data_IF_427023432399
#
_entry.id   IF_427023432399
#
_cell.length_a   1.000
_cell.length_b   1.000
_cell.length_c   1.000
_cell.angle_alpha   90.00
_cell.angle_beta   90.00
_cell.angle_gamma   90.00
#
_symmetry.space_group_name_H-M   'P 1'
#
loop_
_entity.id
_entity.type
_entity.pdbx_description
1 polymer ?
#
# COMPACT_ATOMS: atom_id res chain seq x y z
N UNK A 1 34.31 18.18 -37.99
CA UNK A 1 32.80 17.48 -38.78
C UNK A 1 32.85 15.88 -38.16
N UNK A 2 32.07 15.93 -37.18
CA UNK A 2 31.94 14.04 -37.25
C UNK A 2 30.77 13.81 -38.37
N UNK A 3 31.42 12.48 -38.50
CA UNK A 3 29.89 11.98 -39.64
C UNK A 3 29.42 10.76 -38.88
N UNK A 4 28.30 11.48 -38.22
CA UNK A 4 27.32 10.26 -37.63
C UNK A 4 26.08 9.25 -38.05
N UNK A 5 27.29 8.03 -38.15
CA UNK A 5 26.75 7.18 -39.24
C UNK A 5 26.25 5.84 -38.20
N UNK A 6 25.36 6.07 -37.62
CA UNK A 6 24.27 5.11 -36.49
C UNK A 6 23.32 5.46 -37.37
N UNK A 7 22.31 4.22 -37.91
CA UNK A 7 20.87 3.65 -37.98
C UNK A 7 20.03 3.73 -36.71
N UNK A 8 19.46 4.45 -36.27
CA UNK A 8 18.22 4.64 -35.22
C UNK A 8 17.64 3.57 -35.92
N UNK A 9 17.00 2.60 -35.53
CA UNK A 9 16.13 1.21 -36.45
C UNK A 9 14.45 2.05 -36.10
N UNK A 10 13.55 1.93 -36.90
CA UNK A 10 12.51 2.10 -36.59
C UNK A 10 11.95 1.95 -35.63
N UNK A 11 11.97 0.54 -34.47
CA UNK A 11 11.65 0.05 -33.64
C UNK A 11 12.12 0.70 -32.12
N UNK A 12 13.27 1.94 -32.44
CA UNK A 12 13.68 2.02 -31.04
C UNK A 12 13.05 3.74 -31.27
N UNK A 13 12.96 4.37 -32.29
CA UNK A 13 12.15 5.28 -32.08
C UNK A 13 10.63 5.29 -31.73
N UNK A 14 10.21 3.90 -32.16
CA UNK A 14 8.30 3.57 -31.36
C UNK A 14 8.89 3.58 -30.09
N UNK A 15 9.99 3.56 -29.92
CA UNK A 15 10.07 3.19 -27.96
C UNK A 15 10.43 4.52 -27.20
N UNK A 16 10.81 5.15 -28.32
CA UNK A 16 11.29 6.64 -27.79
C UNK A 16 9.93 7.36 -27.48
N UNK A 17 8.82 7.36 -28.36
CA UNK A 17 7.71 7.82 -28.34
C UNK A 17 6.56 7.61 -27.75
N UNK A 18 6.35 6.31 -27.10
CA UNK A 18 6.45 5.66 -25.58
C UNK A 18 6.51 6.57 -24.44
N UNK A 19 8.24 6.37 -24.58
CA UNK A 19 9.09 7.31 -23.14
C UNK A 19 8.68 8.72 -23.57
N UNK A 20 8.69 9.19 -25.01
CA UNK A 20 8.22 10.48 -24.60
C UNK A 20 6.84 11.09 -24.00
N UNK A 21 5.52 10.11 -24.12
CA UNK A 21 4.70 9.93 -23.34
C UNK A 21 4.04 10.18 -21.91
N UNK A 22 5.41 9.52 -21.90
CA UNK A 22 6.08 9.75 -19.78
C UNK A 22 6.28 11.22 -19.43
N UNK A 23 6.79 12.19 -20.39
CA UNK A 23 6.98 13.39 -19.61
C UNK A 23 5.78 14.30 -19.64
N UNK A 24 4.96 13.81 -20.40
CA UNK A 24 3.90 14.81 -20.16
C UNK A 24 2.76 14.36 -19.05
N UNK A 25 2.87 13.00 -18.36
CA UNK A 25 1.94 12.70 -17.39
C UNK A 25 2.76 13.54 -15.99
N UNK A 26 3.54 14.76 -16.20
CA UNK A 26 3.25 15.07 -14.81
C UNK A 26 3.48 16.64 -15.02
N UNK A 27 2.95 17.01 -16.23
CA UNK A 27 2.47 18.47 -16.73
C UNK A 27 1.17 18.79 -17.71
N UNK A 28 0.41 19.40 -17.23
CA UNK A 28 -1.09 19.53 -18.36
C UNK A 28 -0.02 20.73 -19.28
N UNK A 29 -0.06 20.05 -20.41
CA UNK A 29 -0.43 21.04 -21.34
C UNK A 29 0.20 20.16 -22.98
N UNK A 30 -0.75 20.64 -23.72
CA UNK A 30 -1.00 19.69 -25.16
C UNK A 30 0.45 19.83 -25.90
N UNK A 31 0.76 19.21 -27.38
CA UNK A 31 1.45 19.11 -28.38
C UNK A 31 2.79 18.21 -28.52
N UNK A 32 2.46 17.59 -29.47
CA UNK A 32 3.39 15.74 -29.65
C UNK A 32 4.47 16.51 -30.26
N UNK A 33 5.56 15.99 -29.01
CA UNK A 33 7.37 16.10 -28.84
C UNK A 33 7.56 14.78 -28.76
N UNK A 34 8.70 14.60 -30.03
CA UNK A 34 9.49 13.40 -29.78
C UNK A 34 10.79 13.59 -29.07
N UNK A 35 10.66 13.13 -28.29
CA UNK A 35 11.86 12.93 -27.52
C UNK A 35 13.22 11.96 -28.11
N UNK A 36 14.31 12.88 -28.38
CA UNK A 36 15.88 11.61 -29.06
C UNK A 36 16.85 11.99 -27.52
N UNK A 37 17.05 11.23 -27.23
CA UNK A 37 18.11 12.19 -26.03
C UNK A 37 19.25 12.90 -26.64
N UNK A 38 19.87 13.81 -26.65
CA UNK A 38 20.39 14.84 -27.51
C UNK A 38 21.13 16.00 -26.62
N UNK A 39 22.00 15.78 -25.71
CA UNK A 39 23.11 16.65 -24.81
C UNK A 39 23.29 17.79 -24.80
N UNK A 40 23.12 18.81 -24.28
CA UNK A 40 23.64 20.51 -25.15
C UNK A 40 24.52 21.26 -23.90
N UNK A 41 25.55 21.22 -24.18
CA UNK A 41 26.76 22.19 -23.12
C UNK A 41 26.24 23.48 -23.59
N UNK A 42 25.60 23.98 -22.87
CA UNK A 42 26.17 25.61 -21.94
C UNK A 42 25.18 25.27 -20.41
N UNK A 43 26.28 25.89 -19.97
CA UNK A 43 26.14 26.08 -18.32
C UNK A 43 25.87 24.81 -17.11
N UNK A 44 26.82 23.36 -17.43
CA UNK A 44 26.86 22.85 -16.31
C UNK A 44 25.31 22.03 -15.89
N UNK A 45 23.98 22.21 -16.41
CA UNK A 45 22.98 21.67 -16.45
C UNK A 45 22.69 20.06 -17.60
N UNK A 46 21.99 19.02 -17.09
CA UNK A 46 21.44 18.54 -18.20
C UNK A 46 20.06 18.20 -18.56
N UNK A 47 19.34 18.18 -19.82
CA UNK A 47 18.43 18.15 -20.34
C UNK A 47 17.99 16.97 -22.18
N UNK A 48 16.76 16.41 -21.53
CA UNK A 48 16.78 15.82 -22.61
C UNK A 48 15.64 16.77 -23.44
N UNK A 49 15.80 16.20 -25.23
CA UNK A 49 15.47 17.53 -26.00
C UNK A 49 14.60 16.55 -26.85
N UNK A 50 13.78 17.19 -27.72
CA UNK A 50 13.16 16.41 -28.86
C UNK A 50 13.49 16.67 -29.62
N UNK A 51 13.19 16.33 -31.51
CA UNK A 51 13.95 15.66 -32.65
C UNK A 51 13.14 17.44 -32.97
N UNK A 52 12.17 17.85 -32.72
CA UNK A 52 12.15 19.41 -32.91
C UNK A 52 12.95 20.57 -31.93
N UNK A 53 13.08 20.37 -30.67
CA UNK A 53 14.05 20.89 -30.59
C UNK A 53 15.35 21.24 -30.74
N UNK A 54 15.61 19.49 -30.97
CA UNK A 54 17.32 20.01 -31.90
C UNK A 54 17.12 20.56 -32.91
N UNK A 55 16.19 20.26 -33.97
CA UNK A 55 16.12 21.63 -35.07
C UNK A 55 15.91 22.87 -34.50
N UNK A 56 15.61 23.71 -33.77
CA UNK A 56 15.25 24.81 -33.26
C UNK A 56 16.67 24.99 -32.49
N UNK A 57 17.20 24.42 -31.83
CA UNK A 57 18.78 24.86 -31.17
C UNK A 57 19.71 24.19 -32.17
N UNK A 58 19.74 24.08 -33.20
CA UNK A 58 20.74 24.27 -34.21
C UNK A 58 20.50 25.55 -35.19
N UNK A 59 19.61 25.66 -35.59
CA UNK A 59 18.62 27.01 -36.02
C UNK A 59 19.55 28.08 -35.22
N UNK A 60 19.34 28.24 -33.87
CA UNK A 60 20.00 29.37 -32.73
C UNK A 60 21.26 29.44 -32.54
N UNK A 61 22.41 28.53 -33.86
CA UNK A 61 23.74 28.62 -33.44
C UNK A 61 24.53 27.93 -31.97
N UNK A 62 23.28 26.83 -31.12
CA UNK A 62 24.16 26.55 -30.00
C UNK A 62 24.46 25.09 -30.48
N UNK A 63 26.11 25.26 -29.36
CA UNK A 63 26.54 23.97 -30.45
C UNK A 63 26.11 22.85 -29.62
N UNK A 64 25.63 21.58 -30.08
CA UNK A 64 25.13 20.93 -29.98
C UNK A 64 26.10 19.37 -29.80
N UNK A 65 26.46 18.72 -28.64
CA UNK A 65 27.69 17.80 -28.65
C UNK A 65 26.55 16.79 -28.61
N UNK A 66 26.66 15.61 -29.43
CA UNK A 66 26.00 14.27 -28.64
C UNK A 66 27.04 13.54 -27.74
N UNK A 67 26.64 13.71 -27.02
CA UNK A 67 27.60 13.00 -25.64
C UNK A 67 27.46 11.43 -25.46
N UNK A 68 26.22 10.73 -25.84
CA UNK A 68 26.24 9.31 -26.09
C UNK A 68 25.42 8.99 -26.99
N UNK A 69 25.47 8.29 -28.07
CA UNK A 69 25.08 7.22 -28.76
C UNK A 69 24.25 6.25 -28.00
N UNK A 70 23.22 6.18 -28.03
CA UNK A 70 22.29 5.17 -27.16
C UNK A 70 22.10 4.01 -28.43
N UNK A 71 23.87 2.78 -28.97
CA UNK A 71 22.96 2.10 -29.53
C UNK A 71 22.94 0.85 -29.37
N UNK A 72 21.89 1.06 -27.69
CA UNK A 72 21.00 -0.10 -27.55
C UNK A 72 19.56 0.14 -26.58
N UNK A 73 18.93 -0.71 -26.69
CA UNK A 73 17.69 -0.13 -25.77
C UNK A 73 18.12 -0.49 -24.58
N UNK A 74 18.81 -1.09 -23.46
CA UNK A 74 19.75 -0.95 -22.23
C UNK A 74 20.32 0.00 -22.51
N UNK A 75 21.05 0.81 -23.16
CA UNK A 75 21.68 1.64 -23.40
C UNK A 75 20.75 3.59 -22.80
N UNK A 76 19.19 3.54 -23.49
CA UNK A 76 18.05 4.03 -23.22
C UNK A 76 17.84 4.12 -21.80
N UNK A 77 17.09 3.29 -21.62
CA UNK A 77 17.07 2.61 -20.23
C UNK A 77 17.96 3.00 -18.80
N UNK A 78 18.96 2.80 -19.27
CA UNK A 78 20.03 3.22 -17.99
C UNK A 78 20.27 4.80 -18.40
N UNK A 79 20.39 5.59 -19.61
CA UNK A 79 20.50 7.04 -19.12
C UNK A 79 19.35 7.73 -18.87
N UNK A 80 18.02 7.32 -19.56
CA UNK A 80 16.52 7.67 -18.59
C UNK A 80 16.59 7.32 -17.07
N UNK A 81 16.72 5.66 -16.28
CA UNK A 81 17.45 6.03 -14.97
C UNK A 81 18.29 6.98 -14.41
N UNK A 82 19.36 7.52 -14.85
CA UNK A 82 20.50 7.68 -14.69
C UNK A 82 20.34 9.23 -14.25
N UNK A 83 19.56 10.05 -15.45
CA UNK A 83 19.06 11.51 -15.87
C UNK A 83 17.90 11.53 -14.35
N UNK A 84 16.98 10.94 -14.61
CA UNK A 84 16.18 11.39 -13.47
C UNK A 84 16.49 11.12 -12.17
N UNK A 85 17.85 11.10 -11.63
CA UNK A 85 18.60 10.92 -10.69
C UNK A 85 17.32 10.06 -9.50
N UNK A 86 16.84 8.96 -9.74
CA UNK A 86 15.78 7.98 -9.41
C UNK A 86 16.77 7.46 -8.25
N UNK A 87 16.67 8.07 -7.04
CA UNK A 87 17.08 7.40 -6.27
C UNK A 87 16.55 5.92 -5.67
N UNK A 88 17.19 5.29 -5.55
CA UNK A 88 16.39 3.83 -5.37
C UNK A 88 15.86 3.35 -4.27
N UNK A 89 15.60 4.40 -3.41
CA UNK A 89 15.03 3.90 -1.68
C UNK A 89 13.42 3.91 -1.95
N UNK A 90 12.79 4.98 -2.83
CA UNK A 90 11.05 4.79 -3.05
C UNK A 90 10.94 3.73 -4.23
N UNK A 91 9.65 2.57 -3.43
CA UNK A 91 9.38 1.70 -4.17
C UNK A 91 8.40 1.92 -5.14
N UNK A 92 7.61 3.23 -5.23
CA UNK A 92 6.60 3.48 -5.83
C UNK A 92 7.49 4.24 -6.98
N UNK A 93 8.49 5.09 -6.82
CA UNK A 93 8.82 5.07 -8.06
C UNK A 93 9.14 3.95 -9.44
N UNK A 94 9.81 2.74 -8.58
CA UNK A 94 9.91 1.77 -9.02
C UNK A 94 9.00 1.23 -9.31
N UNK A 95 7.57 0.69 -9.00
CA UNK A 95 6.35 0.30 -9.58
C UNK A 95 5.70 1.21 -10.76
N UNK A 96 6.47 2.61 -10.78
CA UNK A 96 5.47 3.49 -11.57
C UNK A 96 6.40 3.43 -13.14
N UNK A 97 7.92 2.92 -13.11
CA UNK A 97 8.43 2.97 -13.90
C UNK A 97 8.32 1.16 -14.28
N UNK A 98 8.18 0.58 -13.37
CA UNK A 98 8.14 -0.99 -14.15
C UNK A 98 6.72 -0.91 -15.09
N UNK A 99 5.50 -0.07 -14.22
CA UNK A 99 4.16 0.19 -14.91
C UNK A 99 4.20 0.37 -16.34
N UNK A 100 5.06 1.16 -16.74
CA UNK A 100 5.26 1.80 -17.71
C UNK A 100 6.19 0.79 -19.11
N UNK A 101 7.41 0.25 -18.42
CA UNK A 101 7.98 -0.84 -18.99
C UNK A 101 7.69 -1.92 -19.24
N UNK A 102 6.64 -2.22 -18.18
CA UNK A 102 5.48 -3.44 -18.71
C UNK A 102 5.05 -3.25 -19.93
N UNK A 103 4.45 -2.20 -20.73
CA UNK A 103 3.81 -1.69 -21.83
C UNK A 103 4.85 -1.41 -23.36
N UNK A 104 6.14 -1.28 -22.62
CA UNK A 104 6.86 -1.08 -24.07
C UNK A 104 8.05 -2.00 -24.10
N UNK A 105 7.96 -3.03 -23.12
CA UNK A 105 9.16 -3.92 -23.73
C UNK A 105 8.62 -5.45 -23.13
N UNK A 106 8.56 -5.81 -24.00
CA UNK A 106 8.44 -7.68 -24.40
C UNK A 106 8.97 -8.48 -24.16
N UNK A 107 11.00 -7.77 -24.12
CA UNK A 107 11.66 -9.09 -23.59
C UNK A 107 11.78 -8.95 -21.98
N UNK A 108 11.91 -10.10 -21.23
CA UNK A 108 11.62 -10.82 -20.01
C UNK A 108 13.07 -10.06 -19.29
N UNK A 109 14.00 -10.49 -20.39
CA UNK A 109 15.83 -10.08 -20.56
C UNK A 109 15.82 -8.68 -19.93
N UNK A 110 15.67 -7.91 -20.79
CA UNK A 110 15.55 -6.23 -20.61
C UNK A 110 14.56 -5.42 -19.51
N UNK A 111 13.74 -6.53 -19.10
CA UNK A 111 12.76 -6.14 -17.92
C UNK A 111 13.97 -7.14 -16.58
N UNK A 112 14.80 -7.78 -16.47
CA UNK A 112 15.77 -8.51 -15.93
C UNK A 112 16.29 -7.29 -15.12
N UNK A 113 17.26 -6.97 -16.50
CA UNK A 113 18.58 -5.46 -16.38
C UNK A 113 17.69 -4.82 -15.34
N UNK A 114 16.49 -3.97 -15.54
CA UNK A 114 15.93 -3.33 -14.61
C UNK A 114 15.52 -3.64 -13.16
N UNK A 115 15.52 -4.47 -12.77
CA UNK A 115 15.35 -5.42 -11.55
C UNK A 115 16.75 -4.84 -10.76
N UNK A 116 18.00 -5.10 -11.56
CA UNK A 116 19.78 -4.81 -11.01
C UNK A 116 19.41 -3.25 -10.89
N UNK A 117 18.80 -2.31 -11.77
CA UNK A 117 19.22 -1.01 -11.69
C UNK A 117 18.53 -0.76 -10.19
N UNK A 118 17.50 -1.25 -10.07
CA UNK A 118 16.38 -0.94 -8.70
C UNK A 118 17.03 -1.98 -7.18
N UNK A 119 18.06 -2.32 -7.50
CA UNK A 119 18.89 -3.38 -6.83
C UNK A 119 17.76 -4.24 -5.91
N UNK A 120 16.40 -4.51 -6.80
CA UNK A 120 15.68 -5.88 -6.48
C UNK A 120 16.75 -7.19 -6.85
N UNK A 121 15.98 -7.86 -6.18
CA UNK A 121 16.65 -9.83 -6.04
C UNK A 121 16.04 -9.92 -7.61
N UNK A 122 17.25 -9.86 -8.34
CA UNK A 122 17.35 -10.45 -10.08
C UNK A 122 16.61 -11.75 -10.27
N UNK A 123 15.65 -12.14 -9.85
CA UNK A 123 14.39 -12.92 -10.07
C UNK A 123 13.29 -13.13 -10.86
N UNK A 124 13.32 -14.40 -11.65
CA UNK A 124 11.78 -14.17 -12.57
C UNK A 124 10.41 -13.85 -11.44
N UNK A 125 10.27 -14.54 -10.36
CA UNK A 125 9.49 -13.92 -9.42
C UNK A 125 8.79 -12.97 -9.11
N UNK A 126 10.18 -11.88 -8.57
CA UNK A 126 10.35 -10.45 -8.35
C UNK A 126 9.72 -10.00 -9.41
N UNK A 127 9.82 -10.21 -10.33
CA UNK A 127 9.40 -9.71 -11.89
C UNK A 127 7.85 -10.31 -12.37
N UNK A 128 7.40 -11.61 -11.88
CA UNK A 128 5.84 -11.91 -11.87
C UNK A 128 5.25 -10.77 -10.52
N UNK A 129 5.62 -10.80 -9.58
CA UNK A 129 5.61 -10.09 -8.72
C UNK A 129 5.07 -8.68 -9.01
N UNK A 130 6.47 -8.28 -9.36
CA UNK A 130 5.86 -6.08 -9.73
C UNK A 130 4.75 -6.53 -10.88
N UNK A 131 4.73 -7.20 -11.84
CA UNK A 131 3.51 -6.86 -12.69
C UNK A 131 2.68 -7.45 -12.35
N UNK A 132 2.02 -8.46 -11.24
CA UNK A 132 0.71 -8.30 -10.55
C UNK A 132 0.94 -7.28 -9.91
N UNK A 133 1.75 -6.25 -9.22
CA UNK A 133 1.17 -4.84 -8.36
C UNK A 133 1.23 -3.90 -9.21
N UNK A 134 1.63 -3.77 -10.48
CA UNK A 134 1.21 -2.94 -11.44
C UNK A 134 0.30 -2.96 -11.90
N UNK A 135 -0.48 -4.00 -11.96
CA UNK A 135 -1.99 -4.30 -12.19
C UNK A 135 -2.95 -4.17 -11.23
N UNK A 136 -2.46 -3.32 -10.43
CA UNK A 136 -3.80 -2.68 -9.54
C UNK A 136 -3.98 -1.47 -9.95
N UNK A 137 -4.74 -1.06 -9.25
CA UNK A 137 -5.81 0.33 -10.30
C UNK A 137 -4.76 1.57 -9.44
N UNK A 138 -4.58 2.43 -10.47
CA UNK A 138 -4.10 3.78 -10.05
C UNK A 138 -4.58 4.57 -8.59
N UNK A 139 -5.75 4.57 -8.14
CA UNK A 139 -5.62 4.97 -7.24
C UNK A 139 -6.12 4.24 -6.25
N UNK A 140 -5.87 2.98 -5.77
CA UNK A 140 -5.63 2.15 -5.07
C UNK A 140 -3.61 2.22 -4.45
N UNK A 141 -3.44 2.48 -5.55
CA UNK A 141 -1.33 2.76 -6.39
C UNK A 141 -1.02 3.84 -5.19
N UNK A 142 -1.76 5.01 -5.34
CA UNK A 142 -1.61 6.32 -4.69
C UNK A 142 -1.77 6.41 -3.04
N UNK A 143 -3.19 5.97 -2.60
CA UNK A 143 -3.32 5.59 -1.95
C UNK A 143 -2.72 4.66 -0.66
N UNK A 144 -1.61 3.90 -1.41
CA UNK A 144 -1.00 2.73 -0.88
C UNK A 144 0.64 3.77 -0.52
N UNK A 145 0.84 4.78 -1.52
CA UNK A 145 2.33 5.87 -1.67
C UNK A 145 1.69 6.35 -0.69
N UNK A 146 0.73 7.64 -0.29
CA UNK A 146 0.21 8.33 0.67
C UNK A 146 0.44 7.64 1.55
N UNK A 147 0.21 6.22 2.28
CA UNK A 147 0.26 5.79 3.17
C UNK A 147 1.40 4.57 3.79
N UNK A 148 2.55 4.92 2.65
CA UNK A 148 3.89 4.61 3.08
C UNK A 148 3.66 2.69 3.21
N UNK A 149 2.58 1.99 2.21
CA UNK A 149 2.54 0.86 2.01
C UNK A 149 3.89 0.10 1.95
N UNK A 150 4.50 -1.05 2.55
CA UNK A 150 5.83 -1.60 1.96
C UNK A 150 5.69 -2.80 0.76
N UNK A 151 6.32 -3.44 0.37
CA UNK A 151 6.73 -3.81 -0.79
C UNK A 151 5.79 -4.95 -0.67
N UNK A 152 6.05 -5.79 0.33
CA UNK A 152 5.37 -6.78 1.07
C UNK A 152 3.45 -6.71 0.98
N UNK A 153 3.40 -5.26 1.79
CA UNK A 153 2.26 -5.26 1.87
C UNK A 153 1.66 -5.20 0.24
N UNK A 154 2.49 -4.30 -0.85
CA UNK A 154 1.80 -4.24 -2.01
C UNK A 154 1.41 -5.87 -3.02
N UNK A 155 3.01 -6.65 -2.44
CA UNK A 155 2.84 -7.84 -2.48
C UNK A 155 1.43 -8.49 -2.35
N UNK A 156 0.88 -8.55 -0.98
CA UNK A 156 0.03 -9.48 -0.37
C UNK A 156 -1.62 -8.91 -1.12
N UNK A 157 -1.61 -7.24 -0.97
CA UNK A 157 -2.74 -7.15 -2.07
C UNK A 157 -3.20 -8.02 -3.37
N UNK A 158 -2.31 -7.91 -3.98
CA UNK A 158 -2.28 -8.84 -5.14
C UNK A 158 -2.81 -10.11 -5.09
N UNK A 159 -3.34 -10.78 -3.70
CA UNK A 159 -3.76 -12.24 -3.68
C UNK A 159 -5.40 -12.04 -3.47
N UNK A 160 -5.46 -10.92 -2.89
CA UNK A 160 -6.98 -10.28 -2.56
C UNK A 160 -7.69 -10.53 -3.96
N UNK A 161 -8.81 -11.03 -3.49
CA UNK A 161 -10.12 -10.70 -4.80
C UNK A 161 -10.52 -9.54 -5.05
N UNK A 162 -10.42 -9.35 -6.23
CA UNK A 162 -10.51 -8.37 -7.29
C UNK A 162 -11.61 -7.39 -6.72
N UNK A 163 -12.98 -7.74 -6.52
CA UNK A 163 -14.03 -7.47 -6.21
C UNK A 163 -13.84 -6.85 -5.07
N UNK A 164 -13.25 -7.63 -4.36
CA UNK A 164 -12.90 -6.62 -2.35
C UNK A 164 -11.84 -5.38 -2.76
N UNK A 165 -10.92 -5.80 -3.65
CA UNK A 165 -10.07 -4.80 -3.80
C UNK A 165 -10.92 -3.06 -4.54
N UNK A 166 -12.09 -3.57 -5.56
CA UNK A 166 -12.24 -2.56 -6.16
C UNK A 166 -13.74 -1.75 -5.43
N UNK A 167 -13.90 -2.78 -3.99
CA UNK A 167 -14.69 -1.98 -3.44
C UNK A 167 -13.84 -1.08 -2.29
N UNK A 168 -13.00 -1.54 -2.12
CA UNK A 168 -12.18 -0.51 -1.19
C UNK A 168 -11.72 0.75 -1.48
N UNK A 169 -11.01 0.42 -3.08
CA UNK A 169 -11.04 1.11 -3.90
C UNK A 169 -11.32 2.26 -3.42
N UNK A 170 -13.03 2.40 -4.25
CA UNK A 170 -14.51 3.71 -3.92
C UNK A 170 -14.04 4.19 -3.00
N UNK A 171 -14.26 3.21 -1.53
CA UNK A 171 -14.72 4.03 -0.27
C UNK A 171 -13.10 4.74 0.58
N UNK A 172 -11.99 4.40 -0.03
CA UNK A 172 -10.39 4.27 0.41
C UNK A 172 -10.47 5.85 1.20
N UNK A 173 -11.50 6.91 0.75
CA UNK A 173 -11.28 8.38 1.30
C UNK A 173 -12.57 9.16 2.67
N UNK A 174 -13.72 7.34 2.68
CA UNK A 174 -14.43 7.62 3.77
C UNK A 174 -14.10 7.16 4.98
N UNK A 175 -13.17 6.42 4.95
CA UNK A 175 -12.44 5.99 6.16
C UNK A 175 -10.76 6.42 6.37
N UNK A 176 -10.30 6.53 7.83
CA UNK A 176 -8.49 6.73 7.90
C UNK A 176 -8.19 5.55 7.85
N UNK A 177 -7.73 4.24 7.31
CA UNK A 177 -7.39 3.52 7.04
C UNK A 177 -5.72 4.13 7.72
N UNK A 178 -5.05 3.12 8.33
CA UNK A 178 -3.40 3.20 8.11
C UNK A 178 -3.35 1.82 7.58
N UNK A 179 -2.15 1.68 7.21
CA UNK A 179 -1.29 0.28 5.90
C UNK A 179 -2.08 -0.52 6.66
N UNK A 180 -1.83 -1.05 7.74
CA UNK A 180 -1.96 -1.70 8.94
C UNK A 180 -3.26 -2.02 9.21
N UNK A 181 -4.09 -1.33 9.35
CA UNK A 181 -5.40 -1.19 9.34
C UNK A 181 -6.42 -1.83 8.27
N UNK A 182 -6.07 -1.51 7.06
CA UNK A 182 -6.06 -1.06 5.58
C UNK A 182 -5.82 -3.11 5.44
N UNK A 183 -4.73 -3.61 5.45
CA UNK A 183 -4.38 -5.00 5.55
C UNK A 183 -5.48 -5.90 6.07
N UNK A 184 -5.15 -5.50 7.58
CA UNK A 184 -6.36 -6.15 7.99
C UNK A 184 -7.66 -6.66 7.81
N UNK A 185 -8.15 -5.40 7.66
CA UNK A 185 -9.42 -4.83 7.13
C UNK A 185 -9.77 -5.96 5.84
N UNK A 186 -9.08 -6.25 4.86
CA UNK A 186 -9.03 -6.59 3.93
C UNK A 186 -9.14 -8.24 3.65
N UNK A 187 -8.03 -8.48 4.68
CA UNK A 187 -7.87 -9.83 4.96
C UNK A 187 -9.00 -10.22 5.39
N UNK A 188 -9.30 -9.93 6.74
CA UNK A 188 -10.94 -10.35 7.32
C UNK A 188 -11.89 -10.40 6.61
N UNK A 189 -12.01 -9.58 5.74
CA UNK A 189 -13.41 -9.50 4.24
C UNK A 189 -13.00 -10.36 3.46
N UNK A 190 -11.75 -10.88 2.48
CA UNK A 190 -11.08 -12.30 1.93
C UNK A 190 -11.32 -13.17 2.57
N UNK A 191 -11.49 -13.95 3.99
CA UNK A 191 -11.30 -14.53 4.53
C UNK A 191 -12.83 -15.06 4.76
N UNK A 192 -13.84 -13.70 5.43
CA UNK A 192 -15.42 -13.79 5.31
C UNK A 192 -15.86 -14.46 3.74
N UNK A 193 -15.15 -13.51 2.77
CA UNK A 193 -16.08 -14.51 1.57
C UNK A 193 -15.72 -15.69 1.01
N UNK A 194 -14.71 -16.11 1.65
CA UNK A 194 -13.90 -17.36 1.18
C UNK A 194 -14.56 -18.38 1.84
N UNK A 195 -15.88 -18.00 2.90
CA UNK A 195 -16.33 -18.82 3.74
C UNK A 195 -17.59 -18.91 3.18
N UNK A 196 -18.65 -20.19 2.68
CA UNK A 196 -19.65 -19.91 1.71
C UNK A 196 -20.91 -19.47 2.57
N UNK A 197 -20.91 -18.93 3.66
CA UNK A 197 -22.03 -17.95 4.02
C UNK A 197 -22.40 -16.22 4.28
N UNK A 198 -20.46 -15.68 3.75
CA UNK A 198 -20.61 -14.18 3.70
C UNK A 198 -20.29 -13.93 1.89
N UNK A 199 -21.62 -13.06 1.56
CA UNK A 199 -21.13 -12.38 -0.14
C UNK A 199 -20.71 -11.34 0.14
N UNK A 200 -20.53 -11.07 -0.99
CA UNK A 200 -19.82 -9.62 -1.67
C UNK A 200 -21.25 -8.47 -1.37
N UNK A 201 -21.97 -8.93 -1.79
CA UNK A 201 -23.68 -7.91 -1.87
C UNK A 201 -22.92 -7.71 0.42
N UNK A 202 -23.20 -8.53 1.00
CA UNK A 202 -23.50 -8.65 2.65
C UNK A 202 -22.22 -7.63 3.04
N UNK A 203 -21.15 -7.96 2.26
CA UNK A 203 -19.89 -6.73 2.95
C UNK A 203 -20.11 -5.83 2.70
N UNK A 204 -20.54 -5.25 1.17
CA UNK A 204 -20.87 -3.88 0.71
C UNK A 204 -22.21 -3.11 1.58
N UNK A 205 -22.94 -3.86 2.30
CA UNK A 205 -24.36 -3.48 2.97
C UNK A 205 -23.57 -3.47 4.40
N UNK A 206 -22.84 -4.22 4.71
CA UNK A 206 -21.97 -4.04 5.97
C UNK A 206 -21.54 -2.72 6.38
N UNK A 207 -20.42 -2.54 5.13
CA UNK A 207 -20.04 -1.09 4.73
C UNK A 207 -20.80 0.08 5.11
N UNK A 208 -22.00 0.05 4.13
CA UNK A 208 -23.01 1.50 4.18
C UNK A 208 -23.45 1.33 5.24
N UNK A 209 -23.80 0.51 5.79
CA UNK A 209 -24.90 0.85 7.63
C UNK A 209 -23.66 1.28 8.51
N UNK A 210 -22.39 0.82 8.66
CA UNK A 210 -21.26 1.56 9.23
C UNK A 210 -21.55 3.23 8.83
N UNK A 211 -21.21 3.35 7.77
CA UNK A 211 -21.07 4.69 6.61
C UNK A 211 -22.31 5.54 7.53
N UNK A 212 -23.79 5.07 7.59
CA UNK A 212 -24.64 5.87 7.87
C UNK A 212 -24.97 6.00 9.27
N UNK A 213 -24.69 4.85 10.29
CA UNK A 213 -24.60 5.14 11.51
C UNK A 213 -23.83 5.78 12.67
N UNK A 214 -22.35 5.90 12.13
CA UNK A 214 -21.74 6.86 12.94
C UNK A 214 -21.72 8.24 12.00
N UNK A 215 -20.95 9.01 13.50
CA UNK A 215 -20.76 10.42 12.91
C UNK A 215 -19.76 11.16 11.65
N UNK A 216 -19.49 11.77 11.28
CA UNK A 216 -18.49 12.12 10.58
C UNK A 216 -17.45 11.97 10.68
N UNK A 217 -16.74 11.28 11.92
CA UNK A 217 -15.35 10.94 12.39
C UNK A 217 -15.02 9.61 11.19
N UNK A 218 -14.04 9.68 10.11
CA UNK A 218 -13.76 8.48 9.79
C UNK A 218 -12.77 7.77 10.90
N UNK A 219 -12.50 7.96 11.50
CA UNK A 219 -11.18 6.90 12.40
C UNK A 219 -12.63 6.25 13.50
N UNK A 220 -13.73 6.71 13.84
CA UNK A 220 -14.66 5.72 14.16
C UNK A 220 -15.60 4.72 13.63
N UNK A 221 -15.47 5.14 11.95
CA UNK A 221 -16.09 4.54 11.27
C UNK A 221 -14.99 3.06 10.52
N UNK A 222 -13.69 3.76 10.59
CA UNK A 222 -12.69 2.17 10.70
C UNK A 222 -12.77 1.55 12.02
N UNK A 223 -12.49 1.78 13.09
CA UNK A 223 -12.54 1.13 13.99
C UNK A 223 -13.94 0.44 13.99
N UNK A 224 -14.98 0.45 13.80
CA UNK A 224 -16.63 0.64 13.90
C UNK A 224 -16.50 -1.10 12.54
N UNK A 225 -16.11 -0.72 11.57
CA UNK A 225 -15.46 -1.88 10.53
C UNK A 225 -15.02 -3.23 11.18
N UNK A 226 -13.75 -2.33 11.35
CA UNK A 226 -12.59 -3.59 11.71
C UNK A 226 -13.37 -4.60 13.13
N UNK A 227 -13.61 -3.85 14.12
CA UNK A 227 -14.71 -4.41 14.98
C UNK A 227 -15.63 -5.59 14.30
N UNK A 228 -16.76 -4.79 13.11
CA UNK A 228 -17.70 -5.57 12.90
C UNK A 228 -17.14 -6.72 12.12
N UNK A 229 -16.17 -6.53 11.28
CA UNK A 229 -15.51 -7.67 10.78
C UNK A 229 -14.95 -8.77 11.30
N UNK A 230 -14.15 -8.19 12.61
CA UNK A 230 -13.53 -9.53 13.45
C UNK A 230 -14.57 -10.16 14.19
N UNK A 231 -15.55 -9.47 14.55
CA UNK A 231 -16.88 -10.46 15.54
C UNK A 231 -17.60 -11.17 14.62
N UNK A 232 -17.42 -11.20 12.90
CA UNK A 232 -17.95 -11.98 11.75
C UNK A 232 -17.22 -13.30 11.48
N UNK A 233 -15.75 -12.61 11.85
CA UNK A 233 -14.57 -13.97 10.80
C UNK A 233 -14.15 -14.76 12.73
N UNK A 234 -14.73 -14.19 13.78
CA UNK A 234 -14.41 -14.76 14.83
C UNK A 234 -15.37 -15.19 15.93
N UNK A 235 -16.87 -15.85 15.71
CA UNK A 235 -17.76 -15.84 16.54
C UNK A 235 -17.74 -16.60 17.33
N UNK A 236 -16.46 -17.72 17.70
CA UNK A 236 -16.68 -17.91 18.74
C UNK A 236 -16.30 -17.60 19.66
N UNK A 237 -14.91 -16.89 19.31
CA UNK A 237 -13.94 -15.92 20.14
C UNK A 237 -14.82 -14.51 20.79
N UNK A 238 -15.67 -14.05 19.78
CA UNK A 238 -16.67 -12.95 20.64
C UNK A 238 -17.84 -13.21 21.30
N UNK A 239 -18.22 -14.59 21.26
CA UNK A 239 -19.18 -15.40 21.81
C UNK A 239 -18.98 -15.42 23.13
N UNK A 240 -17.33 -16.02 23.39
CA UNK A 240 -16.82 -16.36 24.47
C UNK A 240 -16.43 -14.92 25.59
N UNK A 241 -15.77 -13.95 24.78
CA UNK A 241 -14.95 -12.80 25.20
C UNK A 241 -16.48 -12.10 25.88
N UNK A 242 -17.65 -12.12 25.18
CA UNK A 242 -19.09 -11.45 25.49
C UNK A 242 -19.46 -12.35 26.73
N UNK A 243 -19.05 -13.87 26.88
CA UNK A 243 -19.49 -14.41 28.21
C UNK A 243 -18.89 -13.96 29.27
N UNK A 244 -17.47 -13.43 29.22
CA UNK A 244 -16.37 -13.26 29.82
C UNK A 244 -17.10 -11.49 30.73
N UNK A 245 -17.32 -10.98 29.44
CA UNK A 245 -17.37 -9.12 29.84
C UNK A 245 -19.11 -9.33 30.68
N UNK A 246 -20.04 -10.05 30.42
CA UNK A 246 -20.98 -10.51 31.54
C UNK A 246 -21.28 -11.06 32.55
N UNK A 247 -19.54 -12.10 32.45
CA UNK A 247 -19.49 -12.37 34.11
C UNK A 247 -18.76 -11.57 34.79
N UNK A 248 -18.22 -10.51 34.32
CA UNK A 248 -17.07 -9.46 34.87
C UNK A 248 -18.57 -7.97 35.41
N UNK A 249 -19.13 -8.02 34.78
CA UNK A 249 -20.74 -6.95 34.74
C UNK A 249 -21.02 -7.55 36.19
N UNK A 250 -21.73 -8.48 36.11
CA UNK A 250 -22.14 -10.08 37.37
C UNK A 250 -21.70 -9.30 38.48
N UNK A 251 -19.93 -9.25 38.91
CA UNK A 251 -19.41 -9.01 40.10
C UNK A 251 -20.02 -7.71 40.94
N UNK A 252 -20.17 -7.01 40.55
CA UNK A 252 -20.80 -5.61 40.78
C UNK A 252 -19.23 -5.15 42.28
N UNK A 253 -18.65 -5.11 41.09
CA UNK A 253 -17.25 -4.88 41.68
C UNK A 253 -17.52 -3.50 41.51
N UNK A 254 -16.27 -2.21 42.88
CA UNK A 254 -16.44 -0.70 42.47
C UNK A 254 -15.70 -0.29 40.82
N UNK A 255 -16.16 0.76 40.21
CA UNK A 255 -15.79 1.25 38.85
C UNK A 255 -14.25 1.27 39.35
N UNK A 256 -13.50 1.92 40.83
CA UNK A 256 -12.18 1.77 40.20
C UNK A 256 -11.44 0.87 40.13
N UNK A 257 -11.74 -0.37 39.92
CA UNK A 257 -11.10 -1.45 39.79
C UNK A 257 -11.17 -2.10 38.09
N UNK A 258 -10.28 -2.10 37.26
CA UNK A 258 -10.31 -2.47 36.13
C UNK A 258 -9.83 -3.78 36.15
N UNK A 259 -10.79 -4.87 35.09
CA UNK A 259 -10.78 -6.41 35.16
C UNK A 259 -10.46 -6.26 33.61
N UNK A 260 -8.84 -6.78 33.37
CA UNK A 260 -8.73 -7.34 31.41
C UNK A 260 -8.64 -8.11 31.92
N UNK A 261 -8.29 -9.01 29.94
CA UNK A 261 -7.95 -10.48 30.03
C UNK A 261 -7.44 -10.54 28.60
N UNK A 262 -6.76 -11.49 28.24
CA UNK A 262 -6.46 -11.71 26.84
C UNK A 262 -7.06 -11.61 25.81
N UNK A 263 -8.08 -10.98 25.11
CA UNK A 263 -9.07 -11.11 24.22
C UNK A 263 -9.08 -11.91 23.12
N UNK A 264 -7.27 -12.41 22.78
CA UNK A 264 -6.76 -14.03 22.39
C UNK A 264 -7.65 -15.23 22.62
N UNK A 265 -7.57 -15.53 23.73
CA UNK A 265 -7.77 -16.06 24.84
C UNK A 265 -6.44 -17.45 24.56
N UNK A 266 -5.44 -17.04 24.12
CA UNK A 266 -4.27 -17.69 24.21
C UNK A 266 -3.50 -17.92 25.41
N UNK A 267 -3.58 -16.97 26.78
CA UNK A 267 -2.92 -16.86 27.64
C UNK A 267 -4.34 -16.90 29.18
N UNK A 268 -4.26 -17.60 29.74
CA UNK A 268 -5.07 -18.23 30.94
C UNK A 268 -4.77 -16.69 32.00
N UNK A 269 -6.19 -16.35 32.27
CA UNK A 269 -5.93 -15.66 33.48
C UNK A 269 -6.47 -14.34 33.11
N UNK A 270 -6.64 -13.78 34.13
CA UNK A 270 -6.96 -11.68 34.23
C UNK A 270 -6.34 -10.91 35.20
N UNK A 271 -6.03 -9.68 34.60
CA UNK A 271 -5.11 -9.15 35.36
C UNK A 271 -6.17 -8.14 35.71
N UNK A 272 -6.03 -7.47 37.36
CA UNK A 272 -6.69 -7.07 38.17
C UNK A 272 -6.37 -5.66 38.51
N UNK A 273 -6.52 -4.79 38.37
CA UNK A 273 -5.71 -2.85 38.51
C UNK A 273 -6.88 -2.32 39.13
N UNK A 274 -6.01 -1.90 39.88
CA UNK A 274 -6.85 -0.23 41.05
C UNK A 274 -6.40 0.89 41.31
N UNK A 275 -6.14 2.25 40.96
CA UNK A 275 -5.20 3.00 41.58
C UNK A 275 -5.91 3.43 42.75
N UNK A 276 -5.07 2.92 43.94
CA UNK A 276 -5.50 3.58 44.98
C UNK A 276 -4.93 5.05 46.18
N UNK A 277 -5.73 5.64 46.55
CA UNK A 277 -4.94 6.71 47.39
C UNK A 277 -4.95 6.87 48.36
N UNK A 278 -5.52 5.44 49.30
CA UNK A 278 -5.96 5.59 50.62
C UNK A 278 -5.95 4.20 50.79
N UNK A 279 -5.32 3.26 52.32
CA UNK A 279 -5.04 2.25 52.52
C UNK A 279 -6.64 2.10 52.48
N UNK A 280 -8.18 2.65 52.78
CA UNK A 280 -9.17 2.30 52.55
C UNK A 280 -9.63 1.75 51.19
N UNK A 281 -9.00 1.98 50.35
CA UNK A 281 -9.03 1.78 48.80
C UNK A 281 -8.52 0.54 48.93
N UNK A 282 -7.37 0.02 49.19
CA UNK A 282 -6.53 -1.11 49.45
C UNK A 282 -7.55 -2.34 49.94
N UNK A 283 -8.15 -1.80 51.42
CA UNK A 283 -9.01 -2.57 52.09
C UNK A 283 -10.54 -3.30 51.14
N UNK A 284 -11.12 -2.09 50.38
CA UNK A 284 -12.05 -2.67 49.69
C UNK A 284 -11.84 -3.16 48.52
N UNK A 285 -10.61 -3.36 47.48
CA UNK A 285 -9.90 -4.21 46.66
C UNK A 285 -9.95 -5.60 47.88
N UNK A 286 -9.18 -5.48 48.66
CA UNK A 286 -9.10 -6.77 49.64
C UNK A 286 -10.45 -7.52 49.57
N UNK A 287 -11.64 -6.78 50.53
CA UNK A 287 -12.90 -6.79 50.55
C UNK A 287 -13.71 -7.33 49.06
N UNK A 288 -13.28 -7.12 48.16
CA UNK A 288 -14.23 -7.14 46.84
C UNK A 288 -13.73 -8.32 46.52
N UNK A 289 -12.23 -8.51 46.21
CA UNK A 289 -11.62 -10.28 45.78
C UNK A 289 -12.30 -11.16 46.83
N UNK A 290 -12.19 -11.32 48.00
CA UNK A 290 -12.67 -11.72 49.30
C UNK A 290 -13.88 -12.92 48.74
N UNK A 291 -14.84 -11.99 48.88
CA UNK A 291 -16.40 -11.64 48.13
C UNK A 291 -16.29 -12.51 46.68
N UNK A 292 -15.80 -11.83 45.26
CA UNK A 292 -16.03 -12.50 44.28
C UNK A 292 -15.06 -13.74 44.24
N UNK A 293 -14.12 -14.26 45.06
CA UNK A 293 -13.20 -14.98 44.66
C UNK A 293 -13.67 -16.54 43.71
N UNK A 294 -14.83 -16.59 44.46
CA UNK A 294 -15.45 -18.29 43.34
C UNK A 294 -15.97 -17.95 41.82
N UNK A 295 -16.02 -16.60 41.46
CA UNK A 295 -16.13 -16.27 40.72
C UNK A 295 -15.36 -15.63 39.37
N UNK A 296 -14.51 -15.12 40.34
CA UNK A 296 -13.14 -15.08 39.61
C UNK A 296 -12.54 -15.80 39.37
N UNK A 297 -12.39 -17.25 39.75
CA UNK A 297 -12.11 -18.38 39.52
C UNK A 297 -12.90 -18.99 38.58
N UNK A 298 -13.97 -18.73 38.63
CA UNK A 298 -14.82 -19.32 37.28
C UNK A 298 -14.64 -18.85 35.78
N UNK A 299 -14.52 -17.39 36.09
CA UNK A 299 -13.89 -16.46 34.97
C UNK A 299 -12.61 -16.98 34.59
N UNK A 300 -11.54 -17.31 35.28
CA UNK A 300 -9.96 -17.52 34.83
C UNK A 300 -10.19 -19.13 34.39
N UNK A 301 -11.19 -19.75 34.46
CA UNK A 301 -11.12 -21.29 34.07
C UNK A 301 -11.50 -20.96 32.23
N UNK A 302 -12.37 -19.43 32.12
CA UNK A 302 -13.15 -19.36 30.75
C UNK A 302 -11.79 -18.63 30.06
N UNK A 303 -11.07 -17.79 30.50
CA UNK A 303 -10.11 -17.58 29.80
C UNK A 303 -9.03 -18.53 29.35
#
# INVERSE_FOLDING_TARGET
MIQINDVITTQSLHFFDQLACLYKLDKNNSENIYIIPVIIFNNKKYSLYSKESIKKLKTNNHEVMLIKTCTSKRDIIQTFLNEKNIKNDNIYITIKCFKIFFSIINSQQDLMLLLSFFSLKNSIDQLHQLRKICKLDTPLLNYCENKKFSFKQLKQLTFIDKEIIKIYSKELYKFNFSARNFEEIINMSNDLLKRKHFSITQLIQLIKTIQSKTSHDQQMKTTQLKKSLFELSHPTLTKKNNQILSSIKELKISKKININWDKSLENKGINISMNASSIKDIQELIDNLKLNQKNLTNIINQT
#
